data_IF_693257791787
#
_entry.id   IF_693257791787
#
_cell.length_a   1.000
_cell.length_b   1.000
_cell.length_c   1.000
_cell.angle_alpha   90.00
_cell.angle_beta   90.00
_cell.angle_gamma   90.00
#
_symmetry.space_group_name_H-M   'P 1'
#
loop_
_entity.id
_entity.type
_entity.pdbx_description
1 polymer ?
#
# COMPACT_ATOMS: atom_id res chain seq x y z
N UNK A 1 -16.86 11.09 -10.49
CA UNK A 1 -16.16 10.07 -10.55
C UNK A 1 -15.13 10.27 -9.27
N UNK A 2 -14.16 11.71 -8.79
CA UNK A 2 -13.04 11.53 -7.99
C UNK A 2 -13.68 11.15 -6.45
N UNK A 3 -15.42 11.24 -6.12
CA UNK A 3 -15.86 11.24 -4.73
C UNK A 3 -16.24 9.46 -4.92
N UNK A 4 -16.53 9.45 -5.65
CA UNK A 4 -16.90 7.89 -6.01
C UNK A 4 -15.49 6.80 -5.39
N UNK A 5 -14.70 6.99 -6.36
CA UNK A 5 -13.09 6.47 -6.28
C UNK A 5 -12.78 6.86 -4.70
N UNK A 6 -12.76 7.90 -4.37
CA UNK A 6 -12.50 8.03 -2.74
C UNK A 6 -13.09 7.33 -2.15
N UNK A 7 -14.57 7.18 -1.84
CA UNK A 7 -15.58 6.61 -0.85
C UNK A 7 -15.32 5.00 -1.04
N UNK A 8 -14.73 4.29 -2.87
CA UNK A 8 -14.70 3.05 -2.59
C UNK A 8 -13.38 2.80 -1.91
N UNK A 9 -12.20 3.62 -2.32
CA UNK A 9 -11.29 3.29 -1.63
C UNK A 9 -10.67 3.31 -0.35
N UNK A 10 -11.71 4.11 0.51
CA UNK A 10 -11.84 3.97 1.80
C UNK A 10 -12.53 3.21 2.35
N UNK A 11 -13.86 2.90 1.81
CA UNK A 11 -14.44 1.12 2.35
C UNK A 11 -13.83 0.11 2.17
N UNK A 12 -12.39 -0.10 1.01
CA UNK A 12 -12.17 -1.24 0.74
C UNK A 12 -10.76 -1.64 1.34
N UNK A 13 -9.92 0.03 1.05
CA UNK A 13 -8.46 -0.19 0.98
C UNK A 13 -7.79 0.49 1.95
N UNK A 14 -8.46 1.49 2.57
CA UNK A 14 -7.23 2.78 2.84
C UNK A 14 -7.17 2.27 4.15
N UNK A 15 -8.00 1.31 5.26
CA UNK A 15 -7.47 1.22 6.39
C UNK A 15 -7.40 -0.20 7.15
N UNK A 16 -7.71 -1.27 6.68
CA UNK A 16 -7.33 -2.43 6.76
C UNK A 16 -6.47 -3.24 5.69
N UNK A 17 -5.51 -3.15 5.49
CA UNK A 17 -5.07 -3.49 3.95
C UNK A 17 -4.80 -5.66 4.32
N UNK A 18 -4.75 -5.84 5.19
CA UNK A 18 -4.49 -6.90 6.38
C UNK A 18 -5.88 -7.97 5.92
N UNK A 19 -7.29 -7.20 5.98
CA UNK A 19 -8.49 -7.84 4.96
C UNK A 19 -8.42 -8.78 4.00
N UNK A 20 -7.27 -8.23 3.21
CA UNK A 20 -7.06 -9.10 1.85
C UNK A 20 -5.94 -10.02 1.51
N UNK A 21 -5.35 -9.98 2.73
CA UNK A 21 -4.23 -10.86 2.19
C UNK A 21 -5.16 -12.45 3.22
N UNK A 22 -4.14 -13.14 2.58
CA UNK A 22 -4.37 -14.99 2.66
C UNK A 22 -3.86 -14.71 4.06
N UNK A 23 -4.06 -16.05 4.92
CA UNK A 23 -3.66 -16.47 6.56
C UNK A 23 -2.04 -16.23 6.12
N UNK A 24 -1.08 -17.06 5.23
CA UNK A 24 0.33 -17.49 4.93
C UNK A 24 0.75 -15.56 4.43
N UNK A 25 -0.17 -15.18 3.46
CA UNK A 25 0.19 -13.74 3.51
C UNK A 25 0.81 -13.00 4.80
N UNK A 26 -0.57 -13.11 5.43
CA UNK A 26 -0.28 -11.96 6.92
C UNK A 26 0.74 -11.76 7.66
N UNK A 27 1.01 -13.38 7.75
CA UNK A 27 2.11 -14.23 8.61
C UNK A 27 3.15 -13.49 7.76
N UNK A 28 3.66 -13.68 6.60
CA UNK A 28 4.67 -12.93 5.69
C UNK A 28 4.79 -11.52 6.06
N UNK A 29 3.69 -10.90 6.01
CA UNK A 29 3.23 -9.70 6.15
C UNK A 29 3.83 -8.87 7.47
N UNK A 30 3.53 -9.68 8.58
CA UNK A 30 3.86 -9.40 9.80
C UNK A 30 5.31 -9.67 10.07
N UNK A 31 5.51 -10.78 10.03
CA UNK A 31 7.15 -10.95 10.14
C UNK A 31 7.81 -10.21 9.56
N UNK A 32 7.90 -9.66 7.78
CA UNK A 32 8.48 -8.72 7.02
C UNK A 32 8.47 -7.24 8.35
N UNK A 33 7.00 -6.52 8.03
CA UNK A 33 6.88 -5.33 9.37
C UNK A 33 7.68 -5.80 10.30
N UNK A 34 7.87 -6.52 10.92
CA UNK A 34 8.77 -6.33 12.15
C UNK A 34 9.80 -6.65 11.88
N UNK A 35 10.76 -7.37 11.09
CA UNK A 35 12.17 -6.94 10.81
C UNK A 35 12.52 -5.35 10.16
N UNK A 36 11.60 -4.98 9.30
CA UNK A 36 12.13 -4.12 8.88
C UNK A 36 11.85 -3.03 9.85
N UNK A 37 10.92 -2.94 10.88
CA UNK A 37 11.10 -1.77 12.03
C UNK A 37 12.39 -1.62 12.88
N UNK A 38 12.94 -3.33 12.83
CA UNK A 38 14.11 -3.27 13.97
C UNK A 38 15.18 -2.93 12.75
N UNK A 39 15.38 -3.34 11.84
CA UNK A 39 16.50 -2.48 11.29
C UNK A 39 16.49 -1.35 10.71
N UNK A 40 15.59 -0.39 10.96
CA UNK A 40 15.06 0.42 10.56
C UNK A 40 16.01 1.30 11.89
N UNK A 41 15.22 0.63 13.05
CA UNK A 41 16.15 1.16 14.35
C UNK A 41 17.34 1.04 14.69
N UNK A 42 18.03 0.23 14.04
CA UNK A 42 19.28 -0.33 14.15
C UNK A 42 20.24 0.60 13.18
N UNK A 43 19.80 1.21 12.19
CA UNK A 43 20.28 1.55 11.13
C UNK A 43 20.53 3.33 11.64
N UNK A 44 19.23 3.77 12.36
CA UNK A 44 19.27 5.04 12.69
C UNK A 44 20.49 5.30 13.87
N UNK A 45 20.68 4.13 14.86
CA UNK A 45 21.42 4.09 15.80
C UNK A 45 22.96 4.31 14.96
N UNK A 46 23.37 3.46 13.83
CA UNK A 46 24.05 3.42 13.20
C UNK A 46 24.62 5.15 12.29
N UNK A 47 23.95 5.97 12.07
CA UNK A 47 23.98 7.12 11.36
C UNK A 47 24.13 8.42 12.49
N UNK A 48 24.68 9.49 12.18
CA UNK A 48 24.92 10.78 12.66
C UNK A 48 23.69 11.53 12.16
N UNK A 49 23.81 12.71 13.05
CA UNK A 49 22.16 13.79 12.53
C UNK A 49 21.91 14.33 11.31
N UNK A 50 23.39 14.68 10.27
CA UNK A 50 22.56 15.15 9.29
C UNK A 50 22.20 13.72 7.89
N UNK A 51 22.61 12.21 8.65
CA UNK A 51 22.26 11.30 7.91
C UNK A 51 21.10 10.67 8.50
N UNK A 52 20.88 10.78 9.29
CA UNK A 52 19.14 10.81 9.76
C UNK A 52 18.35 11.84 9.43
N UNK A 53 18.63 12.56 9.17
CA UNK A 53 17.75 13.25 8.91
C UNK A 53 17.59 13.11 7.33
N UNK A 54 18.41 13.27 6.48
CA UNK A 54 18.40 12.40 5.12
C UNK A 54 17.84 11.67 4.88
N UNK A 55 17.94 10.56 5.95
CA UNK A 55 17.44 9.28 5.99
C UNK A 55 15.97 8.81 6.21
N UNK A 56 15.34 9.84 6.87
CA UNK A 56 13.93 10.08 7.65
C UNK A 56 13.37 10.88 6.25
N UNK A 57 14.10 11.82 5.73
CA UNK A 57 13.25 12.73 4.47
C UNK A 57 13.40 11.34 3.19
N UNK A 58 13.98 10.62 3.28
CA UNK A 58 14.24 9.66 2.05
C UNK A 58 13.28 8.93 2.56
N UNK A 59 12.58 8.29 3.75
CA UNK A 59 11.61 7.42 3.67
C UNK A 59 10.45 7.52 3.47
N UNK A 60 10.28 9.14 3.86
CA UNK A 60 9.05 9.94 3.92
C UNK A 60 8.52 10.33 2.31
N UNK A 61 9.41 10.37 1.15
CA UNK A 61 9.11 10.51 0.07
C UNK A 61 9.17 9.08 -0.33
N UNK A 62 9.52 7.82 -0.02
CA UNK A 62 9.36 6.57 -0.82
C UNK A 62 8.03 6.34 0.07
N UNK A 63 7.13 6.31 1.14
CA UNK A 63 5.66 6.24 1.65
C UNK A 63 4.59 6.98 0.69
N UNK A 64 5.42 8.47 0.16
CA UNK A 64 4.62 9.07 -0.82
C UNK A 64 3.81 8.07 -2.26
N UNK A 65 5.54 7.86 -2.35
CA UNK A 65 5.53 7.48 -3.84
C UNK A 65 5.03 5.81 -4.05
N UNK A 66 5.04 5.08 -2.35
CA UNK A 66 4.11 3.97 -2.43
C UNK A 66 2.62 3.93 -2.15
N UNK A 67 2.24 4.90 -1.59
CA UNK A 67 1.06 5.37 -1.71
C UNK A 67 0.58 5.86 -2.87
N UNK A 68 0.88 6.56 -3.77
CA UNK A 68 0.63 6.93 -5.82
C UNK A 68 0.52 5.40 -6.14
N UNK A 69 1.51 4.87 -6.25
CA UNK A 69 1.04 3.57 -6.90
C UNK A 69 0.11 2.25 -6.57
N UNK A 70 -0.13 2.31 -4.80
CA UNK A 70 -1.32 1.81 -4.10
C UNK A 70 -2.23 2.44 -4.80
N UNK A 71 -2.72 3.72 -4.96
CA UNK A 71 -3.81 4.71 -5.84
C UNK A 71 -3.90 3.99 -7.05
N UNK A 72 -2.88 4.44 -8.05
CA UNK A 72 -2.70 4.17 -9.17
C UNK A 72 -3.40 2.32 -9.28
N UNK A 73 -2.80 1.44 -8.74
CA UNK A 73 -2.84 0.00 -8.89
C UNK A 73 -4.41 -0.10 -8.55
N UNK A 74 -5.06 0.43 -7.53
CA UNK A 74 -6.67 0.35 -6.79
C UNK A 74 -7.28 0.88 -8.21
N UNK A 75 -7.06 2.05 -8.83
CA UNK A 75 -7.55 2.70 -9.82
C UNK A 75 -7.92 1.59 -10.94
N UNK A 76 -6.69 0.79 -11.72
CA UNK A 76 -6.51 0.16 -12.38
C UNK A 76 -7.00 -1.27 -12.57
N UNK A 77 -7.36 -1.67 -11.02
CA UNK A 77 -8.62 -2.70 -11.02
C UNK A 77 -9.65 -2.58 -10.83
N UNK A 78 -9.92 -1.27 -10.31
CA UNK A 78 -11.95 -1.03 -10.29
C UNK A 78 -11.91 -0.63 -11.86
N UNK A 79 -11.03 -0.29 -12.86
CA UNK A 79 -11.41 -0.38 -14.50
C UNK A 79 -11.51 -1.45 -15.32
N UNK A 80 -10.61 -2.76 -14.37
CA UNK A 80 -10.58 -4.23 -15.09
C UNK A 80 -12.04 -4.51 -14.55
N UNK A 81 -12.52 -4.41 -13.26
CA UNK A 81 -13.23 -4.87 -12.84
C UNK A 81 -14.82 -4.95 -12.94
N UNK A 82 -14.45 -3.19 -13.84
CA UNK A 82 -16.02 -2.96 -14.55
C UNK A 82 -16.09 -3.26 -15.91
N UNK A 83 -15.14 -3.71 -16.24
CA UNK A 83 -14.81 -4.36 -17.92
C UNK A 83 -15.13 -5.44 -18.05
N UNK A 84 -14.69 -6.26 -17.24
CA UNK A 84 -15.30 -7.93 -17.00
C UNK A 84 -16.72 -7.87 -16.13
N UNK A 85 -17.31 -7.18 -15.61
CA UNK A 85 -18.52 -6.69 -15.32
C UNK A 85 -19.22 -6.31 -16.74
N UNK A 86 -18.80 -5.65 -17.55
CA UNK A 86 -19.65 -5.32 -18.58
C UNK A 86 -19.75 -6.36 -19.77
N UNK A 87 -18.83 -7.18 -19.54
CA UNK A 87 -18.23 -8.40 -20.54
C UNK A 87 -19.23 -9.63 -19.81
N UNK A 88 -19.43 -10.03 -18.72
CA UNK A 88 -20.20 -10.64 -17.74
C UNK A 88 -21.62 -10.58 -18.37
N UNK A 89 -22.03 -8.79 -18.31
CA UNK A 89 -23.61 -8.68 -18.77
C UNK A 89 -24.11 -9.19 -20.01
N UNK A 90 -22.89 -9.06 -20.74
CA UNK A 90 -23.01 -9.43 -22.14
C UNK A 90 -23.20 -10.97 -22.46
N UNK A 91 -22.62 -11.80 -21.75
CA UNK A 91 -22.68 -12.96 -21.77
C UNK A 91 -23.72 -13.94 -21.26
N UNK A 92 -24.66 -12.85 -20.47
CA UNK A 92 -25.79 -13.63 -19.64
C UNK A 92 -27.28 -13.24 -20.93
#
# INVERSE_FOLDING_TARGET
MLYLYESLFRAGYGEHPERFLSKDELDDYRASLSYYNSQYLELLAMLNTEQSVLFKKSQDNRSDIIGLERDASFRCGLCVGLKLGSLSSLLL
#
